data_IF_478361156543
#
_entry.id   IF_478361156543
#
_cell.length_a   1.000
_cell.length_b   1.000
_cell.length_c   1.000
_cell.angle_alpha   90.00
_cell.angle_beta   90.00
_cell.angle_gamma   90.00
#
_symmetry.space_group_name_H-M   'P 1'
#
loop_
_entity.id
_entity.type
_entity.pdbx_description
1 polymer ?
#
# COMPACT_ATOMS: atom_id res chain seq x y z
N UNK A 1 4.80 -5.00 -33.13
CA UNK A 1 5.47 -5.84 -32.09
C UNK A 1 5.00 -7.47 -33.18
N UNK A 2 6.19 -7.47 -33.50
CA UNK A 2 6.16 -8.31 -34.40
C UNK A 2 6.35 -9.89 -33.33
N UNK A 3 5.48 -10.89 -32.63
CA UNK A 3 5.62 -11.88 -31.90
C UNK A 3 5.95 -13.43 -32.53
N UNK A 4 7.08 -13.57 -32.75
CA UNK A 4 6.83 -14.67 -33.45
C UNK A 4 6.49 -16.30 -33.01
N UNK A 5 5.51 -16.63 -33.58
CA UNK A 5 4.46 -17.48 -33.54
C UNK A 5 5.43 -18.75 -32.93
N UNK A 6 6.62 -18.88 -32.50
CA UNK A 6 7.35 -20.29 -32.02
C UNK A 6 8.13 -19.50 -30.50
N UNK A 7 8.09 -18.42 -30.49
CA UNK A 7 9.26 -18.21 -28.92
C UNK A 7 8.50 -16.57 -28.49
N UNK A 8 7.56 -16.57 -27.26
CA UNK A 8 7.47 -15.33 -26.85
C UNK A 8 8.79 -14.50 -26.42
N UNK A 9 9.57 -13.77 -27.32
CA UNK A 9 11.02 -13.09 -26.59
C UNK A 9 10.45 -11.68 -26.98
N UNK A 10 10.61 -10.89 -25.83
CA UNK A 10 10.20 -9.27 -25.56
C UNK A 10 11.74 -8.90 -26.21
N UNK A 11 11.17 -7.21 -26.91
CA UNK A 11 12.36 -6.62 -27.78
C UNK A 11 13.25 -6.46 -26.45
N UNK A 12 15.03 -6.99 -26.83
CA UNK A 12 15.64 -6.06 -25.57
C UNK A 12 15.52 -4.99 -25.12
N UNK A 13 15.40 -3.92 -25.52
CA UNK A 13 15.18 -2.70 -25.28
C UNK A 13 13.73 -2.45 -24.46
N UNK A 14 12.44 -3.26 -24.63
CA UNK A 14 11.57 -3.28 -24.01
C UNK A 14 11.75 -3.98 -23.01
N UNK A 15 12.27 -5.13 -22.81
CA UNK A 15 12.62 -6.08 -21.66
C UNK A 15 13.25 -5.37 -20.64
N UNK A 16 14.27 -4.14 -21.37
CA UNK A 16 15.23 -3.23 -20.12
C UNK A 16 14.43 -2.43 -19.28
N UNK A 17 13.66 -1.46 -19.97
CA UNK A 17 12.92 -0.38 -19.57
C UNK A 17 11.52 -1.14 -19.19
N UNK A 18 10.96 -1.98 -19.15
CA UNK A 18 9.45 -2.67 -18.45
C UNK A 18 10.29 -3.38 -17.31
N UNK A 19 11.33 -4.13 -17.37
CA UNK A 19 11.09 -5.43 -16.46
C UNK A 19 11.61 -4.72 -14.81
N UNK A 20 13.02 -3.54 -15.38
CA UNK A 20 13.85 -2.98 -14.65
C UNK A 20 13.48 -1.63 -14.11
N UNK A 21 13.07 -0.49 -14.79
CA UNK A 21 12.89 0.33 -14.57
C UNK A 21 11.67 0.50 -13.58
N UNK A 22 10.46 -0.07 -13.55
CA UNK A 22 9.38 0.05 -13.15
C UNK A 22 9.45 -0.18 -12.22
N UNK A 23 9.93 -1.01 -11.27
CA UNK A 23 10.59 -1.38 -9.81
C UNK A 23 11.38 0.02 -9.60
N UNK A 24 12.32 0.34 -9.99
CA UNK A 24 13.17 1.69 -9.69
C UNK A 24 12.54 2.52 -9.42
N UNK A 25 11.84 3.35 -10.13
CA UNK A 25 10.30 3.78 -10.55
C UNK A 25 9.54 4.12 -9.15
N UNK A 26 8.94 2.66 -9.18
CA UNK A 26 8.60 2.53 -7.77
C UNK A 26 8.87 3.16 -6.67
N UNK A 27 10.28 2.20 -6.63
CA UNK A 27 11.07 2.74 -5.26
C UNK A 27 11.28 4.09 -5.02
N UNK A 28 11.53 5.00 -6.23
CA UNK A 28 11.70 6.24 -5.98
C UNK A 28 10.70 6.74 -5.42
N UNK A 29 9.85 6.73 -6.22
CA UNK A 29 8.15 7.44 -6.10
C UNK A 29 7.95 7.19 -4.32
N UNK A 30 7.76 5.86 -3.80
CA UNK A 30 7.43 5.40 -2.72
C UNK A 30 8.39 5.65 -1.76
N UNK A 31 9.96 5.69 -2.45
CA UNK A 31 11.06 6.03 -0.86
C UNK A 31 10.58 8.00 0.13
N UNK A 32 9.52 8.89 -0.57
CA UNK A 32 9.40 9.90 0.04
C UNK A 32 8.01 9.58 1.11
N UNK A 33 7.29 8.77 0.63
CA UNK A 33 6.01 8.54 1.79
C UNK A 33 6.92 7.68 2.87
N UNK A 34 7.67 6.71 2.32
CA UNK A 34 8.54 5.94 3.61
C UNK A 34 9.27 6.88 4.46
N UNK A 35 10.25 8.25 3.87
CA UNK A 35 11.01 9.03 4.49
C UNK A 35 9.88 9.63 5.48
N UNK A 36 8.81 9.92 4.92
CA UNK A 36 7.80 11.22 5.39
C UNK A 36 7.28 10.15 7.00
N UNK A 37 7.13 9.02 6.61
CA UNK A 37 6.73 7.78 8.42
C UNK A 37 7.45 7.79 8.81
N UNK A 38 9.07 7.56 8.33
CA UNK A 38 9.71 7.91 9.20
C UNK A 38 10.02 8.45 10.28
N UNK A 39 10.20 9.71 9.31
CA UNK A 39 10.19 11.18 10.17
C UNK A 39 8.63 11.35 11.66
N UNK A 40 7.73 11.04 11.19
CA UNK A 40 6.44 10.83 12.21
C UNK A 40 6.41 9.77 13.12
N UNK A 41 7.38 8.82 12.80
CA UNK A 41 7.54 7.63 13.91
C UNK A 41 7.62 8.21 15.07
N UNK A 42 6.56 7.38 15.81
CA UNK A 42 6.84 7.14 17.71
C UNK A 42 7.75 6.10 18.36
N UNK A 43 8.45 5.00 17.40
CA UNK A 43 8.93 4.43 17.83
C UNK A 43 10.39 4.68 17.38
N UNK A 44 11.11 4.00 17.93
CA UNK A 44 12.85 4.18 17.76
C UNK A 44 13.89 3.38 18.15
N UNK A 45 14.82 3.07 17.20
CA UNK A 45 16.07 2.20 17.15
C UNK A 45 15.56 1.01 17.37
N UNK A 46 15.85 0.45 16.49
CA UNK A 46 15.74 -1.53 16.31
C UNK A 46 17.31 -1.73 16.72
N UNK A 47 17.19 -2.82 17.77
CA UNK A 47 18.63 -2.74 18.32
C UNK A 47 19.08 -4.04 17.10
N UNK A 48 20.50 -3.84 17.13
CA UNK A 48 21.79 -4.59 15.85
C UNK A 48 21.40 -6.40 16.28
N UNK A 49 20.87 -6.67 15.07
CA UNK A 49 20.72 -8.34 15.56
C UNK A 49 21.08 -8.53 14.17
N UNK A 50 21.87 -9.86 13.87
CA UNK A 50 22.42 -10.97 12.83
C UNK A 50 21.19 -10.81 12.01
N UNK A 51 19.90 -10.60 12.08
CA UNK A 51 19.24 -10.72 11.15
C UNK A 51 19.26 -9.63 10.67
N UNK A 52 18.78 -8.12 10.85
CA UNK A 52 19.06 -6.73 10.21
C UNK A 52 20.19 -6.64 9.36
N UNK A 53 21.77 -6.99 10.14
CA UNK A 53 22.38 -7.39 9.87
C UNK A 53 22.88 -8.14 8.42
N UNK A 54 22.39 -9.02 8.67
CA UNK A 54 22.50 -9.85 7.32
C UNK A 54 21.27 -9.09 6.01
N UNK A 55 20.07 -8.30 6.41
CA UNK A 55 19.62 -7.52 5.37
C UNK A 55 20.59 -6.23 4.61
N UNK A 56 21.11 -5.82 5.44
CA UNK A 56 21.91 -4.65 5.23
C UNK A 56 23.29 -5.34 4.19
N UNK A 57 23.61 -5.95 5.06
CA UNK A 57 24.85 -6.64 4.31
C UNK A 57 24.80 -7.55 3.00
N UNK A 58 23.74 -7.72 2.61
CA UNK A 58 23.06 -8.89 1.10
C UNK A 58 22.62 -7.30 0.20
N UNK A 59 22.12 -6.17 1.06
CA UNK A 59 21.25 -5.38 0.00
C UNK A 59 22.97 -4.36 -0.40
N UNK A 60 24.04 -4.18 0.52
CA UNK A 60 25.53 -3.80 0.14
C UNK A 60 26.15 -4.44 -0.89
N UNK A 61 26.70 -6.01 -0.33
CA UNK A 61 26.66 -6.79 -1.91
C UNK A 61 26.20 -6.38 -3.02
N UNK A 62 24.53 -6.64 -2.98
CA UNK A 62 24.25 -6.32 -4.51
C UNK A 62 24.29 -4.62 -4.95
N UNK A 63 24.30 -3.74 -3.94
CA UNK A 63 24.66 -2.33 -4.33
C UNK A 63 26.46 -2.03 -4.95
N UNK A 64 27.14 -3.03 -4.35
CA UNK A 64 28.57 -2.66 -4.71
C UNK A 64 28.64 -3.73 -6.26
N UNK A 65 27.95 -4.68 -6.21
CA UNK A 65 27.47 -5.85 -7.79
C UNK A 65 27.26 -4.61 -8.80
N UNK A 66 26.35 -4.12 -8.27
CA UNK A 66 25.68 -2.69 -9.55
C UNK A 66 26.02 -1.67 -9.52
N UNK A 67 27.24 -1.25 -9.03
CA UNK A 67 28.81 0.04 -9.50
C UNK A 67 29.51 -0.76 -10.13
N UNK A 68 30.12 -2.02 -10.41
CA UNK A 68 30.87 -2.68 -10.90
C UNK A 68 30.10 -3.12 -12.24
N UNK A 69 28.63 -3.35 -12.62
CA UNK A 69 28.41 -3.82 -13.39
C UNK A 69 27.93 -2.27 -14.07
N UNK A 70 27.58 -1.51 -13.47
CA UNK A 70 27.63 0.51 -14.63
C UNK A 70 29.56 0.52 -14.82
N UNK A 71 30.24 -0.03 -14.32
CA UNK A 71 31.70 0.52 -15.20
C UNK A 71 32.10 -0.21 -16.16
N UNK A 72 31.08 -1.93 -16.18
CA UNK A 72 31.70 -2.70 -17.06
C UNK A 72 30.77 -2.43 -18.48
N UNK A 73 29.85 -1.73 -18.12
CA UNK A 73 29.06 -2.15 -19.37
C UNK A 73 29.40 -0.23 -20.03
N UNK A 74 30.39 0.42 -18.96
CA UNK A 74 30.65 1.79 -19.87
C UNK A 74 31.97 1.84 -20.42
N UNK A 75 32.78 0.59 -19.86
CA UNK A 75 34.07 0.26 -20.14
C UNK A 75 33.82 0.07 -21.73
N UNK A 76 32.93 -1.51 -21.73
CA UNK A 76 32.59 -2.25 -22.84
C UNK A 76 31.52 -1.50 -24.04
N UNK A 77 31.10 -0.15 -23.97
CA UNK A 77 30.29 0.42 -24.76
C UNK A 77 30.73 0.28 -26.46
N UNK A 78 32.22 0.93 -26.29
CA UNK A 78 32.61 1.65 -27.77
C UNK A 78 32.83 0.15 -28.73
N UNK A 79 33.33 -1.06 -27.78
CA UNK A 79 33.80 -1.97 -28.39
C UNK A 79 32.65 -2.86 -29.30
N UNK A 80 31.55 -3.43 -28.13
CA UNK A 80 30.27 -4.10 -28.30
C UNK A 80 28.88 -3.11 -28.76
N UNK A 81 29.06 -2.08 -29.18
CA UNK A 81 27.93 -1.27 -29.70
C UNK A 81 26.49 -0.93 -28.99
N UNK A 82 26.95 -0.86 -27.61
CA UNK A 82 25.69 -1.35 -26.54
C UNK A 82 24.96 -0.02 -26.80
N UNK A 83 23.49 -0.22 -26.27
CA UNK A 83 22.45 0.61 -26.76
C UNK A 83 22.82 1.52 -25.53
N UNK A 84 22.50 2.99 -25.33
CA UNK A 84 22.42 3.60 -24.18
C UNK A 84 21.45 3.53 -22.97
N UNK A 85 20.38 2.85 -23.40
CA UNK A 85 19.53 1.85 -22.80
C UNK A 85 20.01 1.21 -21.41
N UNK A 86 21.09 0.49 -21.89
CA UNK A 86 21.87 -0.35 -20.97
C UNK A 86 22.35 0.81 -19.39
N UNK A 87 23.01 1.15 -20.01
CA UNK A 87 23.42 2.17 -19.22
C UNK A 87 23.01 3.17 -18.26
N UNK A 88 22.00 3.90 -18.53
CA UNK A 88 20.65 4.17 -17.77
C UNK A 88 20.22 3.17 -16.85
N UNK A 89 19.87 1.95 -17.10
CA UNK A 89 19.17 1.08 -16.27
C UNK A 89 20.74 0.50 -15.44
N UNK A 90 21.79 0.42 -15.63
CA UNK A 90 22.65 0.34 -14.47
C UNK A 90 22.92 1.48 -13.50
N UNK A 91 22.90 2.28 -14.16
CA UNK A 91 22.48 3.43 -13.14
C UNK A 91 21.47 3.61 -11.89
N UNK A 92 20.06 3.33 -12.87
CA UNK A 92 18.95 3.25 -11.91
C UNK A 92 19.07 2.21 -10.97
N UNK A 93 19.38 0.70 -11.59
CA UNK A 93 19.81 -0.23 -10.48
C UNK A 93 20.85 0.62 -9.34
N UNK A 94 22.12 1.02 -9.53
CA UNK A 94 22.83 1.14 -8.36
C UNK A 94 22.28 2.65 -7.92
N UNK A 95 21.08 3.48 -8.27
CA UNK A 95 20.99 4.30 -7.46
C UNK A 95 19.74 3.45 -6.58
N UNK A 96 18.80 2.90 -7.11
CA UNK A 96 17.73 1.58 -6.29
C UNK A 96 18.08 1.19 -5.05
N UNK A 97 19.56 0.39 -5.13
CA UNK A 97 19.98 -0.02 -4.00
C UNK A 97 21.01 0.95 -2.78
N UNK A 98 20.97 2.02 -3.47
CA UNK A 98 21.59 3.16 -2.55
C UNK A 98 20.39 3.89 -1.69
N UNK A 99 19.40 3.83 -2.22
CA UNK A 99 18.18 4.22 -1.39
C UNK A 99 17.55 3.16 -0.48
N UNK A 100 17.32 1.99 -1.25
CA UNK A 100 17.12 0.59 -0.36
C UNK A 100 18.06 0.76 0.96
N UNK A 101 19.59 1.01 0.71
CA UNK A 101 20.26 0.73 2.18
C UNK A 101 19.86 2.19 2.84
N UNK A 102 19.46 3.07 2.79
CA UNK A 102 19.46 4.09 3.73
C UNK A 102 17.88 4.22 4.16
N UNK A 103 17.04 3.71 3.31
CA UNK A 103 15.33 2.91 3.96
C UNK A 103 15.71 2.03 5.12
N UNK A 104 16.89 1.22 4.61
CA UNK A 104 16.81 0.15 5.56
C UNK A 104 17.63 0.61 7.14
N UNK A 105 18.41 1.07 6.82
CA UNK A 105 19.20 2.13 8.03
C UNK A 105 18.31 2.90 8.41
N UNK A 106 17.40 3.57 7.52
CA UNK A 106 16.65 4.84 9.02
C UNK A 106 15.00 3.82 9.51
N UNK A 107 14.93 2.94 9.05
CA UNK A 107 13.58 2.29 9.40
C UNK A 107 14.35 1.71 10.52
N UNK A 108 15.71 1.07 10.41
CA UNK A 108 15.98 0.66 11.46
C UNK A 108 15.91 1.78 12.80
N UNK A 109 16.53 2.91 12.60
CA UNK A 109 16.73 4.18 13.41
C UNK A 109 15.18 4.68 13.98
N UNK A 110 14.08 4.56 13.07
CA UNK A 110 12.74 5.17 12.92
C UNK A 110 12.10 3.75 13.83
N UNK A 111 12.41 3.02 14.17
CA UNK A 111 11.43 1.70 14.76
C UNK A 111 10.50 1.01 14.00
N UNK A 112 10.67 1.46 12.46
CA UNK A 112 9.78 0.73 11.43
C UNK A 112 9.80 -0.67 11.46
N UNK A 113 9.41 -2.03 11.66
CA UNK A 113 9.92 -3.40 12.03
C UNK A 113 9.57 -4.16 10.38
N UNK A 114 8.94 -3.31 9.46
CA UNK A 114 8.51 -4.31 8.46
C UNK A 114 7.28 -3.13 7.36
N UNK A 115 7.88 -2.68 6.07
CA UNK A 115 7.58 -1.93 5.14
C UNK A 115 6.86 -2.51 3.78
N UNK A 116 5.95 -1.83 3.38
CA UNK A 116 5.37 -2.67 1.98
C UNK A 116 6.10 -2.27 0.69
N UNK A 117 6.76 -1.43 1.23
CA UNK A 117 7.54 -0.27 -0.15
C UNK A 117 8.78 -0.99 -0.70
N UNK A 118 9.25 -1.68 0.81
CA UNK A 118 10.80 -2.58 0.69
C UNK A 118 10.29 -4.17 0.23
N UNK A 119 9.24 -4.48 0.79
CA UNK A 119 8.41 -6.10 0.48
C UNK A 119 8.00 -5.85 -1.25
N UNK A 120 7.71 -5.29 -1.84
CA UNK A 120 6.97 -5.10 -2.86
C UNK A 120 8.14 -4.37 -3.80
N UNK A 121 9.10 -3.79 -3.69
CA UNK A 121 10.12 -3.64 -4.41
C UNK A 121 10.70 -4.92 -4.63
N UNK A 122 10.96 -5.69 -3.79
CA UNK A 122 11.54 -7.05 -3.73
C UNK A 122 10.89 -7.76 -4.42
N UNK A 123 9.66 -7.80 -4.40
CA UNK A 123 8.58 -8.80 -5.20
C UNK A 123 8.64 -8.81 -6.70
N UNK A 124 8.73 -7.09 -6.47
CA UNK A 124 8.58 -6.52 -8.56
C UNK A 124 10.10 -7.02 -8.85
N UNK A 125 10.93 -7.21 -8.07
CA UNK A 125 12.56 -7.57 -8.43
C UNK A 125 12.53 -8.85 -9.06
N UNK A 126 11.94 -9.73 -7.87
CA UNK A 126 12.32 -11.03 -8.47
C UNK A 126 11.07 -11.44 -9.03
N UNK A 127 10.05 -11.03 -9.29
CA UNK A 127 8.35 -11.46 -10.54
C UNK A 127 9.10 -11.24 -11.92
N UNK A 128 9.36 -9.96 -12.04
CA UNK A 128 9.93 -9.46 -13.40
C UNK A 128 11.25 -10.08 -13.72
N UNK A 129 12.15 -9.98 -12.67
CA UNK A 129 13.58 -11.48 -13.12
C UNK A 129 13.27 -12.57 -13.29
N UNK A 130 12.03 -13.30 -13.09
CA UNK A 130 11.61 -14.45 -13.94
C UNK A 130 11.91 -14.45 -15.90
N UNK A 131 11.61 -13.49 -16.08
CA UNK A 131 11.13 -13.35 -17.53
C UNK A 131 12.69 -12.85 -17.79
N UNK A 132 13.58 -12.27 -17.47
CA UNK A 132 14.66 -11.65 -17.81
C UNK A 132 15.75 -12.99 -17.30
N UNK A 133 15.49 -13.48 -16.48
CA UNK A 133 16.02 -15.45 -15.87
C UNK A 133 16.04 -16.01 -17.60
N UNK A 134 14.51 -16.07 -18.09
CA UNK A 134 14.53 -16.84 -19.10
C UNK A 134 15.23 -16.34 -19.97
N UNK A 135 15.16 -15.39 -20.49
CA UNK A 135 15.82 -14.39 -21.78
C UNK A 135 17.35 -15.02 -21.58
N UNK A 136 18.11 -14.09 -20.38
CA UNK A 136 19.58 -14.54 -19.93
C UNK A 136 19.83 -16.22 -20.32
N UNK A 137 18.62 -17.33 -20.11
CA UNK A 137 19.48 -18.70 -20.18
C UNK A 137 19.16 -18.93 -21.81
N UNK A 138 18.63 -18.50 -22.44
CA UNK A 138 18.34 -18.81 -23.93
C UNK A 138 19.30 -18.14 -24.43
N UNK A 139 20.02 -16.47 -24.41
CA UNK A 139 21.31 -16.17 -24.94
C UNK A 139 22.17 -16.87 -25.12
N UNK A 140 22.25 -17.85 -25.51
CA UNK A 140 23.51 -18.74 -25.01
C UNK A 140 24.29 -18.66 -26.44
N UNK A 141 24.11 -18.82 -27.21
CA UNK A 141 24.83 -18.65 -28.98
C UNK A 141 25.51 -17.32 -28.74
N UNK A 142 25.20 -16.16 -27.98
CA UNK A 142 25.81 -15.15 -27.77
C UNK A 142 27.24 -15.29 -26.74
N UNK A 143 27.02 -16.04 -25.89
CA UNK A 143 28.24 -16.56 -25.15
C UNK A 143 29.10 -17.50 -25.95
N UNK A 144 29.97 -16.95 -26.41
CA UNK A 144 30.49 -18.06 -27.71
C UNK A 144 31.84 -18.97 -26.73
N UNK A 145 32.26 -19.66 -27.07
CA UNK A 145 33.70 -20.49 -26.63
C UNK A 145 34.52 -19.62 -25.43
N UNK A 146 34.56 -20.51 -24.25
CA UNK A 146 35.59 -19.68 -23.23
C UNK A 146 37.05 -19.92 -24.02
N UNK A 147 37.33 -19.04 -24.71
CA UNK A 147 38.79 -18.64 -24.81
C UNK A 147 39.65 -17.57 -24.00
N UNK A 148 40.52 -18.46 -23.12
CA UNK A 148 41.15 -18.28 -21.90
C UNK A 148 41.84 -17.04 -21.71
N UNK A 149 41.68 -15.62 -22.98
CA UNK A 149 42.63 -14.59 -22.79
C UNK A 149 42.10 -13.21 -22.70
N UNK A 150 40.55 -13.09 -22.75
CA UNK A 150 39.60 -11.89 -22.42
C UNK A 150 37.97 -11.97 -21.64
N UNK A 151 38.02 -11.04 -21.39
CA UNK A 151 36.87 -11.12 -20.35
C UNK A 151 35.56 -10.99 -21.19
N UNK A 152 34.68 -12.24 -21.06
CA UNK A 152 33.57 -12.02 -22.02
C UNK A 152 32.41 -10.73 -21.62
N UNK A 153 32.02 -9.65 -22.05
CA UNK A 153 30.90 -8.98 -21.38
C UNK A 153 30.12 -9.89 -21.31
N UNK A 154 29.29 -10.74 -21.94
CA UNK A 154 28.28 -11.36 -22.40
C UNK A 154 28.37 -12.71 -21.13
N UNK A 155 29.56 -12.98 -20.86
CA UNK A 155 29.43 -14.27 -20.12
C UNK A 155 29.39 -13.52 -18.25
N UNK A 156 30.22 -12.32 -18.65
CA UNK A 156 30.10 -11.46 -16.85
C UNK A 156 28.95 -10.89 -16.77
N UNK A 157 27.80 -10.89 -17.61
CA UNK A 157 26.54 -9.84 -17.40
C UNK A 157 26.19 -11.53 -17.28
N UNK A 158 25.94 -12.30 -17.59
CA UNK A 158 25.17 -13.29 -17.26
C UNK A 158 25.05 -14.03 -15.86
N UNK A 159 27.01 -14.19 -15.66
CA UNK A 159 26.51 -14.53 -14.06
C UNK A 159 26.56 -13.61 -12.71
N UNK A 160 27.01 -12.51 -13.11
CA UNK A 160 26.53 -11.05 -12.43
C UNK A 160 25.48 -10.88 -12.23
N UNK A 161 24.23 -11.46 -13.51
CA UNK A 161 23.15 -11.07 -13.37
C UNK A 161 22.50 -12.53 -12.21
N UNK A 162 22.90 -13.83 -12.63
CA UNK A 162 22.38 -15.07 -11.76
C UNK A 162 22.50 -14.67 -10.28
N UNK A 163 24.07 -13.90 -10.00
CA UNK A 163 24.09 -13.79 -8.47
C UNK A 163 23.12 -12.92 -8.04
N UNK A 164 22.99 -11.79 -8.94
CA UNK A 164 22.17 -10.83 -8.14
C UNK A 164 21.02 -11.37 -8.15
N UNK A 165 20.01 -11.93 -9.23
CA UNK A 165 18.86 -12.83 -9.22
C UNK A 165 18.82 -13.72 -7.44
N UNK A 166 20.06 -14.74 -7.08
CA UNK A 166 20.08 -15.57 -6.25
C UNK A 166 19.68 -14.52 -4.57
N UNK A 167 20.71 -13.37 -4.58
CA UNK A 167 20.21 -12.33 -3.57
C UNK A 167 19.00 -11.67 -3.70
N UNK A 168 18.51 -11.43 -4.78
CA UNK A 168 17.34 -10.57 -4.71
C UNK A 168 16.34 -11.39 -4.19
N UNK A 169 16.41 -13.18 -4.37
CA UNK A 169 15.22 -13.87 -4.02
C UNK A 169 15.81 -14.36 -2.62
N UNK A 170 16.77 -14.68 -2.05
CA UNK A 170 17.28 -14.20 -0.51
C UNK A 170 16.73 -13.13 0.19
N UNK A 171 16.55 -11.87 -0.27
CA UNK A 171 16.20 -10.94 0.52
C UNK A 171 14.62 -10.41 0.67
N UNK A 172 14.16 -11.28 -0.13
CA UNK A 172 12.42 -11.19 -0.35
C UNK A 172 11.89 -12.26 0.86
N UNK A 173 12.79 -13.26 0.71
CA UNK A 173 12.45 -14.17 1.84
C UNK A 173 12.79 -13.81 3.01
N UNK A 174 13.93 -12.97 3.32
CA UNK A 174 14.13 -12.14 4.95
C UNK A 174 12.75 -11.29 4.69
N UNK A 175 12.77 -10.48 4.00
CA UNK A 175 11.25 -9.76 4.04
C UNK A 175 10.15 -10.32 4.76
N UNK A 176 9.88 -11.61 4.12
CA UNK A 176 8.70 -12.48 4.93
C UNK A 176 8.81 -12.40 6.58
N UNK A 177 9.48 -12.40 6.80
CA UNK A 177 10.06 -12.07 8.71
C UNK A 177 9.96 -10.84 8.91
N UNK A 178 9.59 -10.71 9.77
CA UNK A 178 9.53 -9.01 10.80
C UNK A 178 10.79 -8.84 11.49
N UNK A 179 11.56 -7.91 11.15
CA UNK A 179 12.38 -7.27 12.51
C UNK A 179 11.50 -7.43 13.60
N UNK A 180 13.30 -7.44 14.70
CA UNK A 180 12.65 -7.53 16.21
C UNK A 180 12.06 -5.95 16.65
N UNK A 181 11.23 -5.98 17.97
CA UNK A 181 11.03 -4.92 18.16
C UNK A 181 11.86 -3.71 18.50
N UNK A 182 11.51 -2.38 18.53
CA UNK A 182 12.16 -1.31 18.64
C UNK A 182 11.93 -1.11 20.70
N UNK A 183 13.46 -0.44 20.59
CA UNK A 183 13.67 -0.52 22.44
C UNK A 183 13.02 0.55 22.64
N UNK A 184 12.43 1.72 21.92
CA UNK A 184 12.06 2.70 22.63
C UNK A 184 10.93 2.72 21.81
N UNK A 185 9.90 2.63 22.84
CA UNK A 185 7.99 3.61 22.84
C UNK A 185 7.36 4.13 23.02
N UNK A 186 6.81 5.24 22.42
CA UNK A 186 6.07 7.06 23.48
C UNK A 186 4.81 5.88 23.58
N UNK A 187 4.74 5.18 23.33
CA UNK A 187 3.23 4.15 23.82
C UNK A 187 3.69 3.24 25.12
N UNK A 188 2.84 3.53 26.14
CA UNK A 188 2.60 2.10 27.36
C UNK A 188 2.52 1.26 26.85
N UNK A 189 3.69 0.37 28.13
CA UNK A 189 3.08 -1.00 27.43
C UNK A 189 2.13 -2.35 27.69
N UNK A 190 1.77 -3.38 26.57
CA UNK A 190 0.29 -3.67 26.39
C UNK A 190 0.52 -4.83 27.01
N UNK A 191 -0.59 -5.83 27.73
CA UNK A 191 -0.19 -7.01 28.52
C UNK A 191 -0.48 -7.75 27.31
N UNK A 192 -1.21 -7.38 26.78
CA UNK A 192 -1.11 -8.57 25.32
C UNK A 192 -1.65 -7.97 24.00
N UNK A 193 -0.08 -7.64 23.67
CA UNK A 193 -0.23 -6.46 22.61
C UNK A 193 -0.42 -7.70 21.58
N UNK A 194 -0.86 -6.75 20.16
CA UNK A 194 -2.02 -7.20 19.17
C UNK A 194 -1.04 -7.65 18.03
N UNK A 195 -0.84 -9.16 17.33
CA UNK A 195 0.06 -9.73 16.74
C UNK A 195 0.41 -8.89 15.12
N UNK A 196 -0.89 -8.34 14.93
CA UNK A 196 -0.69 -7.08 13.48
C UNK A 196 0.60 -6.45 13.51
N UNK A 197 1.08 -5.52 14.97
CA UNK A 197 2.08 -4.70 15.03
C UNK A 197 3.65 -5.70 14.92
N UNK A 198 3.46 -6.97 15.07
CA UNK A 198 5.15 -7.64 15.37
C UNK A 198 5.00 -8.53 13.73
N UNK A 199 3.80 -8.29 13.05
CA UNK A 199 3.88 -9.39 11.85
C UNK A 199 4.67 -8.62 10.74
N UNK A 200 4.83 -9.21 10.11
CA UNK A 200 5.26 -9.03 8.86
C UNK A 200 4.36 -8.30 7.40
N UNK A 201 5.05 -7.35 6.42
CA UNK A 201 3.39 -6.91 5.59
C UNK A 201 3.35 -7.74 4.84
N UNK A 202 3.26 -9.08 4.52
CA UNK A 202 3.53 -9.82 4.03
C UNK A 202 1.92 -10.70 4.87
N UNK A 203 2.60 -11.19 6.07
CA UNK A 203 2.01 -11.45 6.70
C UNK A 203 -0.21 -10.59 7.01
N UNK A 204 0.37 -8.93 7.02
CA UNK A 204 -0.33 -8.16 7.10
C UNK A 204 -1.64 -8.20 5.84
N UNK A 205 -0.83 -8.21 4.68
CA UNK A 205 -1.41 -8.50 3.36
C UNK A 205 -2.24 -9.76 3.74
N UNK A 206 -1.74 -10.65 3.83
CA UNK A 206 -2.94 -12.05 3.56
C UNK A 206 -3.72 -12.15 5.17
N UNK A 207 -3.73 -10.91 5.97
CA UNK A 207 -4.18 -11.17 7.40
C UNK A 207 -3.97 -12.50 8.13
N UNK A 208 -2.63 -12.97 8.04
CA UNK A 208 -2.83 -14.55 8.45
C UNK A 208 -2.40 -14.32 9.90
N UNK A 209 -2.06 -13.31 10.71
CA UNK A 209 -1.72 -13.16 12.11
C UNK A 209 -3.33 -13.26 12.80
N UNK A 210 -4.64 -13.10 11.90
CA UNK A 210 -5.60 -13.90 12.54
C UNK A 210 -5.75 -15.79 12.73
N UNK A 211 -5.05 -16.06 11.84
CA UNK A 211 -5.08 -17.45 12.63
C UNK A 211 -5.06 -17.99 13.35
N UNK A 212 -3.82 -17.96 13.85
CA UNK A 212 -3.95 -18.27 15.19
C UNK A 212 -4.54 -17.82 16.34
N UNK A 213 -5.33 -16.80 16.31
CA UNK A 213 -6.46 -16.44 17.25
C UNK A 213 -7.64 -17.22 17.20
N UNK A 214 -8.09 -17.26 15.73
CA UNK A 214 -9.19 -18.36 15.30
C UNK A 214 -9.01 -19.26 15.45
N UNK A 215 -8.06 -20.01 15.65
CA UNK A 215 -8.11 -21.62 15.96
C UNK A 215 -8.13 -22.02 17.30
N UNK A 216 -7.44 -20.99 18.38
CA UNK A 216 -7.46 -20.67 19.66
C UNK A 216 -9.23 -20.65 19.83
N UNK A 217 -10.13 -19.96 19.09
CA UNK A 217 -11.36 -19.20 19.47
C UNK A 217 -12.22 -21.01 19.19
N UNK A 218 -11.53 -21.76 17.87
CA UNK A 218 -12.01 -22.85 17.39
C UNK A 218 -11.86 -23.91 18.71
N UNK A 219 -10.76 -24.17 19.55
CA UNK A 219 -10.54 -24.89 20.48
C UNK A 219 -10.88 -24.51 21.95
N UNK A 220 -11.48 -23.72 21.93
CA UNK A 220 -11.84 -22.85 23.47
C UNK A 220 -13.00 -21.64 23.45
N UNK A 221 -13.54 -21.70 24.07
CA UNK A 221 -14.44 -19.98 23.89
C UNK A 221 -13.84 -19.09 24.29
N UNK A 222 -13.78 -18.01 23.37
CA UNK A 222 -12.87 -17.13 23.77
C UNK A 222 -13.35 -16.14 25.02
N UNK A 223 -12.39 -15.86 25.90
CA UNK A 223 -13.25 -14.97 27.15
C UNK A 223 -12.00 -12.97 27.13
N UNK A 224 -12.74 -12.49 27.63
CA UNK A 224 -11.86 -10.94 27.54
C UNK A 224 -10.82 -11.07 28.01
N UNK A 225 -9.87 -11.90 28.62
CA UNK A 225 -8.94 -12.17 29.11
C UNK A 225 -7.74 -13.26 27.89
N UNK A 226 -8.57 -13.71 26.86
CA UNK A 226 -8.29 -14.13 25.92
C UNK A 226 -7.71 -13.38 24.71
N UNK A 227 -8.59 -11.88 25.07
CA UNK A 227 -8.22 -11.12 23.52
C UNK A 227 -7.04 -10.06 23.50
N UNK A 228 -6.71 -9.55 22.67
CA UNK A 228 -5.47 -8.72 22.37
C UNK A 228 -5.88 -7.35 22.74
N UNK A 229 -5.43 -6.70 23.28
CA UNK A 229 -4.91 -4.81 23.96
C UNK A 229 -5.25 -4.45 22.43
N UNK A 230 -6.08 -3.69 21.77
CA UNK A 230 -6.04 -2.81 20.54
C UNK A 230 -4.58 -1.89 20.16
N UNK A 231 -4.76 -1.90 19.32
CA UNK A 231 -3.39 -1.32 18.90
C UNK A 231 -3.07 -0.07 19.10
N UNK A 232 -2.29 0.66 19.62
CA UNK A 232 -1.93 1.80 20.64
C UNK A 232 -2.26 3.14 19.65
N UNK A 233 -2.32 3.18 18.63
CA UNK A 233 -2.51 4.04 17.31
C UNK A 233 -4.25 4.22 17.21
N UNK A 234 -4.94 3.36 17.59
CA UNK A 234 -6.63 3.06 17.29
C UNK A 234 -7.20 3.11 18.85
N UNK A 235 -6.30 3.52 19.83
CA UNK A 235 -6.89 4.12 21.24
C UNK A 235 -7.51 5.18 21.57
N UNK A 236 -8.52 6.03 22.05
CA UNK A 236 -8.91 6.85 22.67
C UNK A 236 -8.29 7.88 22.44
N UNK A 237 -7.07 7.34 23.29
CA UNK A 237 -5.98 8.58 23.74
C UNK A 237 -5.40 9.22 22.57
N UNK A 238 -5.57 8.74 21.79
CA UNK A 238 -4.60 8.96 20.23
C UNK A 238 -5.58 9.51 19.49
N UNK A 239 -6.74 8.79 19.45
CA UNK A 239 -7.58 9.16 18.46
C UNK A 239 -8.55 10.80 18.81
N UNK A 240 -8.60 11.03 19.95
CA UNK A 240 -9.55 11.91 20.49
C UNK A 240 -9.05 13.37 20.15
N UNK A 241 -7.63 13.46 20.57
CA UNK A 241 -7.04 14.70 20.26
C UNK A 241 -6.81 15.59 19.09
N UNK A 242 -6.72 14.68 18.26
CA UNK A 242 -6.42 15.32 16.66
C UNK A 242 -8.02 15.23 16.24
N UNK A 243 -8.82 14.71 16.56
CA UNK A 243 -10.43 14.73 16.14
C UNK A 243 -11.27 16.89 16.99
N UNK A 244 -10.82 16.39 18.04
CA UNK A 244 -11.00 17.65 18.94
C UNK A 244 -10.28 19.14 18.42
N UNK A 245 -9.00 19.13 18.05
CA UNK A 245 -8.09 19.89 17.51
C UNK A 245 -9.06 20.52 16.09
N UNK A 246 -9.17 19.63 15.35
CA UNK A 246 -10.27 20.47 14.17
C UNK A 246 -11.75 20.33 14.08
N UNK A 247 -12.26 19.81 15.57
CA UNK A 247 -13.67 20.16 16.10
C UNK A 247 -13.36 21.71 15.99
N UNK A 248 -12.62 21.96 17.72
CA UNK A 248 -12.62 23.38 17.90
C UNK A 248 -12.07 24.73 16.91
N UNK A 249 -10.83 24.19 16.14
CA UNK A 249 -11.16 24.79 14.56
C UNK A 249 -12.00 25.12 13.79
N UNK A 250 -13.02 24.14 13.53
CA UNK A 250 -14.47 24.49 12.40
C UNK A 250 -14.82 24.91 13.44
N UNK A 251 -15.40 24.79 14.97
CA UNK A 251 -16.71 25.97 15.74
C UNK A 251 -16.12 27.43 15.45
N UNK A 252 -14.74 27.46 15.90
CA UNK A 252 -13.88 29.04 15.59
C UNK A 252 -14.33 29.33 14.72
N UNK A 253 -14.19 28.84 13.52
CA UNK A 253 -14.42 29.14 11.71
C UNK A 253 -16.03 29.37 11.73
N UNK A 254 -16.86 28.49 12.44
CA UNK A 254 -18.62 28.85 12.49
C UNK A 254 -18.53 30.26 12.65
N UNK A 255 -17.81 30.19 14.36
CA UNK A 255 -18.29 31.39 15.14
C UNK A 255 -18.18 32.92 14.42
N UNK A 256 -17.19 32.64 13.37
CA UNK A 256 -16.42 33.85 12.85
C UNK A 256 -17.15 34.00 11.99
N UNK A 257 -17.80 33.19 10.60
CA UNK A 257 -18.58 33.43 9.90
C UNK A 257 -20.30 34.19 10.68
N UNK A 258 -20.64 33.51 11.96
CA UNK A 258 -21.78 34.03 11.58
C UNK A 258 -21.42 35.18 12.46
N UNK A 259 -20.37 36.03 13.32
CA UNK A 259 -20.37 37.51 13.74
C UNK A 259 -20.00 38.20 11.97
N UNK A 260 -19.56 37.68 11.44
CA UNK A 260 -18.85 38.75 10.26
C UNK A 260 -20.89 38.61 9.24
N UNK A 261 -21.80 37.28 9.47
CA UNK A 261 -23.02 37.88 8.97
C UNK A 261 -24.00 38.96 9.88
N UNK A 262 -24.07 38.53 11.11
CA UNK A 262 -24.34 39.67 12.15
C UNK A 262 -23.87 40.94 11.98
N UNK A 263 -22.36 41.07 11.87
CA UNK A 263 -22.41 42.88 11.31
C UNK A 263 -22.87 43.48 10.14
N UNK A 264 -22.74 42.11 9.09
CA UNK A 264 -23.65 42.70 7.94
C UNK A 264 -24.76 43.22 7.89
N UNK A 265 -25.64 42.45 8.66
CA UNK A 265 -27.07 43.02 8.84
C UNK A 265 -27.65 43.68 9.73
N UNK A 266 -26.57 44.23 10.09
CA UNK A 266 -26.32 45.57 11.25
C UNK A 266 -26.77 45.14 12.66
N UNK A 267 -26.80 43.92 13.26
CA UNK A 267 -27.02 43.99 14.62
C UNK A 267 -26.02 43.81 15.81
N UNK A 268 -26.24 45.16 16.34
CA UNK A 268 -25.39 45.46 17.39
C UNK A 268 -25.17 44.32 18.61
N UNK A 269 -26.22 43.75 19.39
CA UNK A 269 -25.89 42.55 19.89
C UNK A 269 -25.26 41.39 19.50
N UNK A 270 -23.96 41.34 19.97
CA UNK A 270 -23.63 39.93 19.66
C UNK A 270 -23.75 38.71 20.11
N UNK A 271 -24.75 37.83 20.68
CA UNK A 271 -25.17 37.23 20.85
C UNK A 271 -24.85 35.58 20.03
N UNK A 272 -24.39 34.70 20.81
CA UNK A 272 -23.44 33.97 19.97
C UNK A 272 -24.88 32.70 20.17
N UNK A 273 -24.78 31.95 19.20
CA UNK A 273 -26.68 31.57 18.52
C UNK A 273 -25.76 30.07 18.71
N UNK A 274 -25.76 29.11 19.78
CA UNK A 274 -25.22 28.20 19.79
C UNK A 274 -25.86 26.95 19.11
N UNK A 275 -27.36 27.38 18.44
CA UNK A 275 -27.74 26.11 17.44
C UNK A 275 -28.15 26.95 16.52
N UNK A 276 -27.20 27.79 15.35
CA UNK A 276 -26.76 28.44 14.25
C UNK A 276 -26.50 27.48 13.11
N UNK A 277 -27.59 27.19 11.97
CA UNK A 277 -26.63 26.38 11.31
C UNK A 277 -25.11 26.93 10.62
N UNK A 278 -25.00 28.32 11.20
CA UNK A 278 -23.19 28.41 10.63
C UNK A 278 -21.90 28.17 11.47
N UNK A 279 -22.57 27.47 13.00
CA UNK A 279 -21.51 26.43 13.56
C UNK A 279 -21.14 25.54 13.35
N UNK A 280 -20.04 25.14 13.46
CA UNK A 280 -18.99 24.36 13.00
C UNK A 280 -19.17 23.18 12.87
N UNK A 281 -19.15 22.66 11.19
CA UNK A 281 -19.77 21.32 10.96
C UNK A 281 -18.35 20.07 11.36
N UNK A 282 -19.10 19.10 11.81
CA UNK A 282 -18.49 17.87 12.70
C UNK A 282 -17.81 17.35 11.20
N UNK A 283 -18.06 17.15 9.89
CA UNK A 283 -17.73 16.66 8.84
C UNK A 283 -16.24 16.82 8.33
N UNK A 284 -16.13 18.45 8.59
CA UNK A 284 -14.54 18.82 8.18
C UNK A 284 -13.74 17.94 8.91
N UNK A 285 -14.18 17.85 10.50
CA UNK A 285 -13.31 17.52 11.64
C UNK A 285 -12.78 16.29 11.78
N UNK A 286 -13.90 15.11 11.04
CA UNK A 286 -13.70 13.68 10.95
C UNK A 286 -12.58 13.70 9.90
N UNK A 287 -12.81 14.06 8.27
CA UNK A 287 -12.56 14.45 7.06
C UNK A 287 -10.76 14.27 7.25
N UNK A 288 -10.64 15.85 8.34
CA UNK A 288 -9.16 16.22 8.47
C UNK A 288 -8.54 15.09 9.67
N UNK A 289 -9.05 14.35 10.73
CA UNK A 289 -8.55 13.61 11.52
C UNK A 289 -8.44 12.01 11.05
N UNK A 290 -9.03 11.73 10.33
CA UNK A 290 -8.93 10.10 9.41
C UNK A 290 -9.23 10.05 8.50
N UNK A 291 -9.42 11.12 7.56
CA UNK A 291 -9.78 10.73 5.99
C UNK A 291 -8.70 10.10 5.08
N UNK A 292 -6.97 9.75 5.93
CA UNK A 292 -5.87 9.61 5.33
C UNK A 292 -5.75 8.09 4.83
N UNK A 293 -6.00 7.66 5.39
CA UNK A 293 -6.47 5.82 5.67
C UNK A 293 -7.75 5.30 4.57
N UNK A 294 -8.75 6.40 4.59
CA UNK A 294 -9.91 6.45 3.54
C UNK A 294 -9.72 6.80 1.55
N UNK A 295 -8.69 7.94 1.93
CA UNK A 295 -8.76 8.09 0.96
C UNK A 295 -7.62 7.00 -0.17
N UNK A 296 -7.01 6.50 0.58
CA UNK A 296 -5.80 5.73 0.21
C UNK A 296 -6.70 3.99 -0.19
N UNK A 297 -7.91 3.53 1.11
CA UNK A 297 -8.91 2.80 0.50
C UNK A 297 -9.19 3.15 -1.19
N UNK A 298 -9.66 4.28 -1.34
CA UNK A 298 -10.23 4.57 -2.23
C UNK A 298 -9.38 4.35 -3.80
N UNK A 299 -8.36 4.24 -3.64
CA UNK A 299 -6.87 3.78 -4.58
C UNK A 299 -7.44 2.21 -4.81
N UNK A 300 -7.36 1.56 -3.58
CA UNK A 300 -7.67 0.15 -4.11
C UNK A 300 -9.00 -0.02 -4.37
N UNK A 301 -9.79 0.93 -4.48
CA UNK A 301 -11.45 0.71 -5.08
C UNK A 301 -11.64 1.37 -6.66
N UNK A 302 -10.39 2.07 -7.10
CA UNK A 302 -10.14 2.42 -8.42
C UNK A 302 -9.47 1.51 -9.39
N UNK A 303 -8.57 0.42 -8.79
CA UNK A 303 -7.98 -0.77 -9.10
C UNK A 303 -8.38 -1.62 -9.15
N UNK A 304 -9.66 -2.12 -8.43
CA UNK A 304 -10.25 -2.92 -8.32
C UNK A 304 -11.28 -2.69 -9.23
N UNK A 305 -11.78 -1.60 -10.14
CA UNK A 305 -12.69 -1.08 -10.50
C UNK A 305 -12.01 -1.29 -12.28
N UNK A 306 -10.46 -1.55 -12.09
CA UNK A 306 -10.03 -1.36 -13.52
C UNK A 306 -9.61 -2.60 -13.52
N UNK A 307 -9.66 -3.68 -12.78
CA UNK A 307 -9.19 -4.97 -12.77
C UNK A 307 -10.13 -6.08 -13.42
N UNK A 308 -11.18 -5.74 -12.91
CA UNK A 308 -13.09 -5.99 -12.73
C UNK A 308 -13.09 -6.17 -14.38
N UNK A 309 -12.31 -5.17 -15.25
CA UNK A 309 -12.77 -5.19 -16.96
C UNK A 309 -11.53 -5.81 -17.44
N UNK A 310 -10.72 -6.77 -16.80
CA UNK A 310 -10.00 -7.06 -17.71
C UNK A 310 -10.04 -8.71 -17.57
N UNK A 311 -11.15 -9.41 -16.71
CA UNK A 311 -11.36 -10.43 -16.71
C UNK A 311 -12.10 -11.04 -17.51
N UNK A 312 -13.48 -10.59 -18.46
CA UNK A 312 -14.05 -10.77 -19.79
C UNK A 312 -12.93 -10.51 -20.87
N UNK A 313 -12.09 -9.79 -21.39
CA UNK A 313 -11.19 -9.22 -22.09
C UNK A 313 -10.48 -10.74 -21.83
N UNK A 314 -9.91 -11.43 -20.95
CA UNK A 314 -8.73 -12.29 -21.25
C UNK A 314 -9.60 -13.98 -21.20
N UNK A 315 -11.10 -13.52 -20.81
CA UNK A 315 -11.77 -14.80 -20.94
C UNK A 315 -11.84 -14.59 -22.41
N UNK A 316 -12.46 -13.43 -22.99
CA UNK A 316 -12.72 -13.69 -24.59
C UNK A 316 -11.34 -14.16 -25.36
N UNK A 317 -10.28 -13.55 -25.26
CA UNK A 317 -9.06 -14.29 -25.79
C UNK A 317 -8.62 -15.85 -24.93
N UNK A 318 -9.07 -15.88 -24.66
CA UNK A 318 -8.59 -17.78 -24.02
C UNK A 318 -9.64 -18.89 -25.24
N UNK A 319 -10.93 -18.17 -25.51
CA UNK A 319 -11.91 -18.55 -26.10
C UNK A 319 -11.84 -18.14 -27.41
N UNK A 320 -10.78 -17.46 -27.97
CA UNK A 320 -10.69 -17.07 -29.39
C UNK A 320 -9.25 -17.83 -29.30
N UNK A 321 -8.54 -18.31 -27.92
CA UNK A 321 -7.09 -18.95 -28.25
C UNK A 321 -7.81 -20.62 -28.27
N UNK A 322 -8.75 -20.85 -27.91
CA UNK A 322 -9.55 -22.06 -27.80
C UNK A 322 -9.59 -22.69 -29.48
N UNK A 323 -10.40 -21.70 -29.82
CA UNK A 323 -11.22 -21.89 -31.29
C UNK A 323 -10.19 -22.43 -31.88
N UNK A 324 -8.60 -21.79 -32.49
CA UNK A 324 -8.06 -21.85 -33.21
C UNK A 324 -6.91 -22.97 -33.19
N UNK A 325 -7.10 -23.73 -31.53
CA UNK A 325 -5.89 -24.84 -31.20
C UNK A 325 -4.45 -24.07 -31.26
N UNK A 326 -4.77 -22.77 -30.42
CA UNK A 326 -3.06 -21.72 -30.22
C UNK A 326 -1.78 -22.81 -29.55
N UNK A 327 -0.88 -22.01 -29.87
CA UNK A 327 0.12 -22.34 -29.35
C UNK A 327 0.02 -22.62 -27.52
N UNK A 328 0.28 -23.56 -27.00
CA UNK A 328 0.28 -23.88 -25.55
C UNK A 328 0.70 -22.66 -24.30
N UNK A 329 1.80 -21.69 -25.02
CA UNK A 329 2.27 -20.71 -24.19
C UNK A 329 1.27 -19.71 -23.73
N UNK A 330 0.79 -19.64 -25.31
CA UNK A 330 -0.23 -18.55 -24.86
C UNK A 330 -1.54 -18.50 -24.01
N UNK A 331 -1.95 -19.81 -24.21
CA UNK A 331 -3.11 -20.76 -23.24
C UNK A 331 -2.88 -20.53 -21.78
N UNK A 332 -1.12 -20.93 -21.42
CA UNK A 332 -0.81 -20.64 -20.28
C UNK A 332 -0.79 -19.32 -19.52
N UNK A 333 -0.30 -18.12 -20.43
CA UNK A 333 -0.61 -17.09 -19.86
C UNK A 333 -1.35 -16.29 -20.28
N UNK A 334 -2.17 -16.74 -21.08
CA UNK A 334 -4.14 -15.99 -20.59
C UNK A 334 -4.38 -16.20 -19.47
N UNK A 335 -4.49 -18.02 -18.95
CA UNK A 335 -4.96 -18.74 -17.95
C UNK A 335 -3.95 -18.07 -16.39
N UNK A 336 -3.02 -18.18 -16.94
CA UNK A 336 -2.44 -17.07 -15.27
C UNK A 336 -2.67 -15.83 -15.12
N UNK A 337 -2.50 -14.58 -16.11
CA UNK A 337 -3.50 -13.73 -16.45
C UNK A 337 -4.82 -13.99 -15.43
N UNK A 338 -5.77 -14.45 -15.93
CA UNK A 338 -7.08 -14.66 -15.08
C UNK A 338 -6.61 -14.78 -13.93
N UNK A 339 -5.90 -16.02 -13.55
CA UNK A 339 -6.02 -16.08 -11.84
C UNK A 339 -5.37 -15.30 -11.48
N UNK A 340 -4.09 -14.77 -11.90
CA UNK A 340 -3.77 -12.78 -11.76
C UNK A 340 -4.65 -12.24 -11.48
N UNK A 341 -5.30 -11.72 -12.24
CA UNK A 341 -6.54 -11.15 -12.03
C UNK A 341 -7.24 -10.97 -10.89
N UNK A 342 -7.87 -12.07 -11.00
CA UNK A 342 -8.58 -12.49 -9.46
C UNK A 342 -8.26 -12.37 -8.22
N UNK A 343 -6.91 -12.99 -8.11
CA UNK A 343 -5.87 -12.68 -7.07
C UNK A 343 -6.02 -11.38 -6.38
N UNK A 344 -5.41 -10.51 -7.37
CA UNK A 344 -5.58 -8.98 -7.48
C UNK A 344 -6.71 -8.25 -6.31
N UNK A 345 -7.71 -8.64 -7.69
CA UNK A 345 -9.12 -7.85 -7.23
C UNK A 345 -9.52 -8.71 -5.63
N UNK A 346 -8.93 -9.70 -5.08
CA UNK A 346 -9.45 -10.35 -4.09
C UNK A 346 -8.65 -9.51 -2.74
N UNK A 347 -7.62 -9.67 -2.99
CA UNK A 347 -6.38 -9.00 -2.21
C UNK A 347 -6.79 -7.55 -1.91
N UNK A 348 -7.03 -7.20 -3.21
CA UNK A 348 -7.43 -4.89 -2.95
C UNK A 348 -8.68 -4.88 -2.18
N UNK A 349 -9.63 -6.05 -2.66
CA UNK A 349 -10.92 -5.74 -1.78
C UNK A 349 -10.73 -6.44 -0.31
N UNK A 350 -10.08 -7.19 0.23
CA UNK A 350 -9.66 -7.40 1.88
C UNK A 350 -8.96 -5.98 2.30
N UNK A 351 -8.12 -5.80 1.53
CA UNK A 351 -7.48 -4.06 2.09
C UNK A 351 -7.98 -3.39 2.05
N UNK A 352 -8.83 -2.90 1.00
CA UNK A 352 -10.04 -1.98 1.03
C UNK A 352 -11.34 -1.76 2.33
N UNK A 353 -11.91 -3.44 2.21
CA UNK A 353 -12.46 -3.55 4.16
C UNK A 353 -11.64 -3.21 5.29
N UNK A 354 -10.64 -3.42 5.03
CA UNK A 354 -9.60 -3.02 6.27
C UNK A 354 -9.70 -1.81 6.71
N UNK A 355 -9.33 -1.00 5.33
CA UNK A 355 -8.72 0.58 5.55
C UNK A 355 -10.10 1.00 5.89
N UNK A 356 -11.20 1.13 5.29
CA UNK A 356 -12.47 1.59 5.30
C UNK A 356 -12.89 1.42 6.77
N UNK A 357 -13.08 -0.11 7.09
CA UNK A 357 -13.52 0.04 8.56
C UNK A 357 -12.67 0.19 10.11
N UNK A 358 -11.44 0.17 9.31
CA UNK A 358 -10.56 1.02 10.67
C UNK A 358 -11.09 2.37 10.66
N UNK A 359 -11.35 3.10 9.15
CA UNK A 359 -11.39 4.64 9.71
C UNK A 359 -13.08 4.57 9.93
N UNK A 360 -13.71 3.93 9.61
CA UNK A 360 -14.90 3.96 10.26
C UNK A 360 -15.10 3.76 11.52
N UNK A 361 -14.01 2.80 12.39
CA UNK A 361 -13.84 3.00 13.58
C UNK A 361 -13.54 3.77 14.36
N UNK A 362 -12.47 4.65 14.09
CA UNK A 362 -11.77 6.39 14.29
C UNK A 362 -12.67 7.06 14.37
N UNK A 363 -13.90 7.17 13.55
CA UNK A 363 -14.83 7.91 13.27
C UNK A 363 -15.45 7.92 14.41
N UNK A 364 -16.24 6.58 14.62
CA UNK A 364 -17.31 6.34 15.44
C UNK A 364 -16.51 6.39 17.02
N UNK A 365 -15.28 6.05 17.10
CA UNK A 365 -14.65 6.33 18.50
C UNK A 365 -14.66 7.89 18.61
N UNK A 366 -14.28 8.70 17.78
CA UNK A 366 -13.91 10.21 17.76
C UNK A 366 -14.92 10.91 18.60
N UNK A 367 -16.32 10.36 17.60
CA UNK A 367 -18.10 11.11 17.91
C UNK A 367 -18.18 10.47 19.51
N UNK A 368 -17.88 9.23 19.36
CA UNK A 368 -19.01 8.41 21.05
C UNK A 368 -17.91 9.30 21.99
N UNK A 369 -16.64 9.68 22.33
CA UNK A 369 -15.97 10.34 23.10
C UNK A 369 -16.23 12.14 22.67
N UNK A 370 -15.97 12.61 22.09
CA UNK A 370 -16.78 14.11 21.49
C UNK A 370 -18.21 13.83 22.14
N UNK A 371 -19.02 13.09 21.47
CA UNK A 371 -20.81 13.53 22.58
C UNK A 371 -20.60 13.04 23.85
N UNK A 372 -19.93 12.10 24.37
CA UNK A 372 -19.88 11.78 25.77
C UNK A 372 -19.10 13.04 26.43
N UNK A 373 -18.48 13.68 26.24
CA UNK A 373 -17.34 14.56 27.21
C UNK A 373 -18.23 16.31 27.05
N UNK A 374 -19.15 16.02 26.10
CA UNK A 374 -20.40 17.44 25.44
C UNK A 374 -21.28 17.18 26.50
N UNK A 375 -21.69 16.24 26.86
CA UNK A 375 -22.86 15.72 27.67
C UNK A 375 -22.92 16.14 28.99
N UNK A 376 -21.11 15.61 29.19
CA UNK A 376 -20.83 15.67 31.03
C UNK A 376 -20.74 17.72 31.21
N UNK A 377 -21.08 18.51 30.11
CA UNK A 377 -20.76 19.92 30.18
C UNK A 377 -21.82 20.75 29.49
N UNK A 378 -23.24 19.92 29.00
CA UNK A 378 -24.15 20.62 28.50
C UNK A 378 -25.06 21.37 30.19
N UNK A 379 -25.46 22.43 29.91
CA UNK A 379 -26.33 23.51 30.84
C UNK A 379 -27.41 22.63 31.33
N UNK A 380 -27.89 23.00 32.64
CA UNK A 380 -29.47 22.33 32.62
C UNK A 380 -30.47 23.04 31.62
N UNK A 381 -30.40 24.06 31.42
CA UNK A 381 -30.70 24.50 30.28
C UNK A 381 -30.80 24.10 28.70
N UNK A 382 -29.72 23.69 28.52
CA UNK A 382 -30.06 22.84 26.75
C UNK A 382 -30.33 22.08 27.23
N UNK A 383 -30.11 20.96 28.41
CA UNK A 383 -30.59 19.81 28.73
C UNK A 383 -32.19 19.40 28.67
N UNK A 384 -32.64 20.93 28.54
CA UNK A 384 -34.66 20.38 28.76
C UNK A 384 -34.64 20.29 26.94
N UNK A 385 -33.99 20.88 26.28
CA UNK A 385 -34.38 20.46 24.59
C UNK A 385 -33.66 19.28 24.25
N UNK A 386 -32.88 18.78 24.91
CA UNK A 386 -32.05 17.24 24.48
C UNK A 386 -32.27 16.37 25.60
N UNK A 387 -32.84 15.45 25.81
CA UNK A 387 -33.25 13.80 26.46
C UNK A 387 -31.93 13.38 26.81
N UNK A 388 -31.55 12.53 28.02
CA UNK A 388 -30.91 11.81 28.02
C UNK A 388 -30.70 10.56 27.11
N UNK A 389 -32.33 10.08 26.38
CA UNK A 389 -31.91 9.24 25.75
C UNK A 389 -32.25 9.66 24.40
N UNK A 390 -32.05 11.03 24.19
CA UNK A 390 -31.58 11.12 22.73
C UNK A 390 -30.02 11.23 21.98
N UNK A 391 -29.51 11.90 23.46
CA UNK A 391 -27.87 11.38 23.33
C UNK A 391 -27.33 9.96 23.32
N UNK A 392 -28.13 9.36 24.03
CA UNK A 392 -27.62 7.57 24.27
C UNK A 392 -27.75 7.47 22.33
N UNK A 393 -28.89 7.81 22.30
CA UNK A 393 -29.67 7.74 20.98
C UNK A 393 -28.58 8.13 19.53
N UNK A 394 -27.94 9.69 19.75
CA UNK A 394 -27.09 9.62 18.66
C UNK A 394 -25.25 9.08 19.14
N UNK A 395 -25.18 8.54 20.37
CA UNK A 395 -23.71 8.07 20.32
C UNK A 395 -24.31 6.13 19.82
N UNK A 396 -25.30 5.66 19.77
CA UNK A 396 -25.58 4.41 19.66
C UNK A 396 -26.06 4.31 18.18
N UNK A 397 -26.44 5.20 17.49
CA UNK A 397 -27.21 4.86 16.44
C UNK A 397 -26.54 5.98 15.08
N UNK A 398 -26.60 7.26 15.35
CA UNK A 398 -26.11 7.80 14.69
C UNK A 398 -24.44 7.79 14.47
N UNK A 399 -23.68 7.61 15.44
CA UNK A 399 -22.38 7.34 15.33
C UNK A 399 -21.66 5.75 14.37
N UNK A 400 -22.70 4.70 14.71
CA UNK A 400 -22.54 3.72 13.93
C UNK A 400 -23.22 3.89 12.95
N UNK A 401 -23.78 4.50 12.07
CA UNK A 401 -24.38 4.91 10.82
C UNK A 401 -23.17 5.51 10.20
N UNK A 402 -22.40 6.37 10.75
CA UNK A 402 -21.34 6.91 10.26
C UNK A 402 -20.04 5.87 9.74
N UNK A 403 -19.62 5.00 10.80
CA UNK A 403 -19.28 3.96 10.84
C UNK A 403 -19.73 2.99 9.32
N UNK A 404 -20.93 2.44 9.78
CA UNK A 404 -21.20 1.65 8.52
C UNK A 404 -21.61 2.77 7.03
N UNK A 405 -21.77 3.83 7.00
CA UNK A 405 -21.77 4.88 5.84
C UNK A 405 -19.88 4.67 5.31
N UNK A 406 -19.58 4.24 5.68
CA UNK A 406 -17.65 4.30 5.20
C UNK A 406 -17.31 3.34 4.45
N UNK A 407 -18.18 2.23 4.81
CA UNK A 407 -17.55 1.03 3.72
C UNK A 407 -18.15 1.25 2.30
N UNK A 408 -19.48 2.00 2.18
CA UNK A 408 -19.96 2.43 0.62
C UNK A 408 -19.81 3.61 0.37
N UNK A 409 -18.84 4.18 0.70
CA UNK A 409 -18.75 6.28 0.27
C UNK A 409 -18.11 5.90 -1.41
N UNK A 410 -16.81 5.12 -1.02
CA UNK A 410 -15.91 4.59 -2.46
C UNK A 410 -17.15 3.89 -3.71
N UNK A 411 -18.36 3.54 -3.23
CA UNK A 411 -18.85 2.32 -4.40
C UNK A 411 -19.82 3.77 -5.26
N UNK A 412 -20.03 5.03 -4.51
CA UNK A 412 -21.30 5.82 -5.06
C UNK A 412 -20.47 6.45 -5.61
N UNK A 413 -19.20 6.76 -5.83
CA UNK A 413 -18.32 7.66 -7.04
C UNK A 413 -17.73 6.33 -8.27
N UNK A 414 -17.33 4.64 -7.65
CA UNK A 414 -16.84 3.84 -8.54
C UNK A 414 -18.11 3.35 -9.37
N UNK A 415 -19.69 3.24 -9.15
CA UNK A 415 -20.56 2.81 -9.34
C UNK A 415 -20.83 3.36 -10.78
N UNK A 416 -20.87 4.30 -10.95
CA UNK A 416 -21.35 5.32 -12.46
C UNK A 416 -20.09 4.62 -13.17
N UNK A 417 -19.25 5.07 -12.77
CA UNK A 417 -18.15 5.12 -13.48
C UNK A 417 -17.94 3.20 -14.07
N UNK A 418 -18.09 2.43 -13.17
CA UNK A 418 -18.42 1.09 -13.98
C UNK A 418 -19.49 0.58 -14.68
N UNK A 419 -20.51 1.37 -14.57
CA UNK A 419 -21.91 1.26 -15.72
C UNK A 419 -21.31 1.58 -16.85
N UNK A 420 -20.47 3.06 -16.64
CA UNK A 420 -20.04 3.59 -17.87
C UNK A 420 -19.22 2.66 -18.78
N UNK A 421 -18.34 2.25 -18.30
CA UNK A 421 -17.37 1.69 -18.93
C UNK A 421 -17.63 0.03 -19.74
N UNK A 422 -18.87 -0.58 -18.45
CA UNK A 422 -19.46 -1.84 -19.03
C UNK A 422 -20.68 -1.56 -20.04
N UNK A 423 -21.16 -0.63 -20.10
CA UNK A 423 -22.08 0.06 -21.12
C UNK A 423 -20.87 0.35 -22.45
N UNK A 424 -20.15 0.99 -22.08
CA UNK A 424 -19.27 1.28 -23.55
C UNK A 424 -18.79 -0.22 -23.86
N UNK A 425 -18.37 -1.14 -23.31
CA UNK A 425 -17.41 -2.36 -23.62
C UNK A 425 -18.39 -3.29 -24.19
N UNK A 426 -19.87 -3.30 -24.00
CA UNK A 426 -20.89 -3.79 -23.84
C UNK A 426 -21.79 -3.67 -25.48
N UNK A 427 -21.30 -2.33 -25.58
CA UNK A 427 -21.36 -1.90 -26.99
C UNK A 427 -20.79 -2.24 -28.02
N UNK A 428 -19.18 -2.19 -27.97
CA UNK A 428 -18.40 -2.65 -28.75
C UNK A 428 -17.88 -4.34 -29.12
N UNK A 429 -18.52 -5.21 -27.64
CA UNK A 429 -18.77 -6.24 -28.19
C UNK A 429 -20.25 -6.68 -28.93
N UNK A 430 -21.06 -6.52 -29.08
CA UNK A 430 -22.47 -6.21 -29.70
C UNK A 430 -22.85 -5.34 -30.47
N UNK A 431 -22.18 -4.75 -30.84
CA UNK A 431 -23.03 -3.88 -31.68
C UNK A 431 -24.14 -2.95 -32.04
N UNK A 432 -24.48 -1.81 -32.71
CA UNK A 432 -25.60 -1.13 -32.25
C UNK A 432 -26.34 -2.68 -32.95
N UNK A 433 -27.53 -3.29 -32.52
CA UNK A 433 -28.47 -4.09 -33.06
C UNK A 433 -29.48 -3.33 -33.93
#
# INVERSE_FOLDING_TARGET
LEWSAENPDLTFCLQRVALQWIPCLFLFIFSMYEAYKCSNSRFRDIPWNWFNLSKMLVTFVLMCMSWIDLGMVVTFKEEQGLFEVQIVTAVLNALSYVVMLVLLFSQRRYGIRSSGTIFVFWFMRMFFGIIQLRTELQNKELRGDVSSDSVNYWEYQYISYIIQYAFICLILVMELFPDQEPSYSDYPDAKNPNPELRSSFFVRLFFAYFDSFTWRGFRNPLTMDSMYDINPQDASRELVPPFDKYWYESVEKGRQKQIQADKKAGKTGMEYKPHAQTNGSVLPAMVKAYGAPFWFAGLFQLAISLLQFASPYLMQELMKWIAIDGPGWQGVMITFGLFATSLLIALFNGQYFYNTFLTGFRIRTGLISGIYRKALRISSSAKKDTTVGEIVNLMAVDAQRFFELTSYLHVLWSAPIIIAVCIFLLYEILGVA
#
